data_IF_464482973973
#
_entry.id   IF_464482973973
#
_cell.length_a   1.000
_cell.length_b   1.000
_cell.length_c   1.000
_cell.angle_alpha   90.00
_cell.angle_beta   90.00
_cell.angle_gamma   90.00
#
_symmetry.space_group_name_H-M   'P 1'
#
loop_
_entity.id
_entity.type
_entity.pdbx_description
1 polymer ?
#
# COMPACT_ATOMS: atom_id res chain seq x y z
N UNK A 1 5.38 -6.89 17.21
CA UNK A 1 4.51 -5.69 17.08
C UNK A 1 3.43 -5.81 15.94
N UNK A 2 2.65 -5.88 15.64
CA UNK A 2 1.99 -6.36 14.28
C UNK A 2 1.46 -4.59 13.48
N UNK A 3 1.34 -5.13 12.01
CA UNK A 3 1.24 -3.83 10.95
C UNK A 3 -0.02 -3.20 11.62
N UNK A 4 -1.20 -3.44 11.87
CA UNK A 4 -2.50 -2.58 12.47
C UNK A 4 -1.64 -2.08 13.65
N UNK A 5 -1.26 -2.73 14.51
CA UNK A 5 -0.91 -2.27 16.28
C UNK A 5 0.39 -0.69 15.77
N UNK A 6 0.75 -1.38 14.74
CA UNK A 6 1.57 0.05 14.28
C UNK A 6 1.23 1.05 14.05
N UNK A 7 -0.18 1.21 12.92
CA UNK A 7 -0.81 1.70 12.35
C UNK A 7 -1.97 2.55 13.60
N UNK A 8 -2.11 2.07 14.19
CA UNK A 8 -2.85 2.21 15.88
C UNK A 8 -2.06 3.17 16.78
N UNK A 9 -1.17 2.61 17.17
CA UNK A 9 0.23 3.69 17.01
C UNK A 9 0.49 5.10 17.32
N UNK A 10 0.33 5.07 15.73
CA UNK A 10 0.68 6.43 15.01
C UNK A 10 -0.34 7.21 14.90
N UNK A 11 -1.79 6.83 14.96
CA UNK A 11 -3.02 7.45 15.33
C UNK A 11 -3.25 7.86 16.29
N UNK A 12 -3.29 6.90 17.74
CA UNK A 12 -2.77 7.72 18.89
C UNK A 12 -2.04 8.76 18.83
N UNK A 13 -0.63 8.68 18.71
CA UNK A 13 0.26 9.77 18.50
C UNK A 13 -0.28 10.96 18.07
N UNK A 14 -0.75 10.91 16.76
CA UNK A 14 -1.53 11.94 16.30
C UNK A 14 -2.67 12.71 16.73
N UNK A 15 -3.50 12.09 17.39
CA UNK A 15 -4.55 12.34 18.11
C UNK A 15 -4.01 13.05 19.83
N UNK A 16 -2.90 12.59 20.31
CA UNK A 16 -2.61 13.11 21.13
C UNK A 16 -1.62 14.57 21.20
N UNK A 17 -0.98 14.68 20.03
CA UNK A 17 -0.32 15.78 19.10
C UNK A 17 -0.87 17.08 19.35
N UNK A 18 -0.56 18.11 19.71
CA UNK A 18 -0.96 19.30 20.14
C UNK A 18 -1.21 20.38 18.68
N UNK A 19 -1.00 19.84 17.55
CA UNK A 19 -1.38 20.08 16.57
C UNK A 19 -2.65 20.77 16.25
N UNK A 20 -3.20 21.35 15.73
CA UNK A 20 -4.42 22.09 15.34
C UNK A 20 -5.20 20.77 14.69
N UNK A 21 -6.71 20.71 14.38
CA UNK A 21 -7.10 19.44 14.28
C UNK A 21 -7.23 19.24 12.48
N UNK A 22 -7.19 20.24 11.91
CA UNK A 22 -7.05 20.10 10.40
C UNK A 22 -5.92 19.78 10.24
N UNK A 23 -4.55 19.54 10.60
CA UNK A 23 -3.37 19.21 10.24
C UNK A 23 -3.92 17.41 11.38
N UNK A 24 -4.25 17.44 12.19
CA UNK A 24 -4.19 15.87 12.42
C UNK A 24 -5.50 15.06 11.60
N UNK A 25 -6.48 15.50 10.60
CA UNK A 25 -7.21 14.87 9.98
C UNK A 25 -5.85 14.55 8.73
N UNK A 26 -5.63 15.38 8.34
CA UNK A 26 -4.47 15.50 6.91
C UNK A 26 -3.49 14.49 7.31
N UNK A 27 -3.16 14.51 8.58
CA UNK A 27 -1.87 12.76 8.65
C UNK A 27 -2.98 11.57 8.93
N UNK A 28 -4.00 11.85 9.51
CA UNK A 28 -5.10 10.48 9.43
C UNK A 28 -5.14 9.98 7.89
N UNK A 29 -5.37 11.30 6.90
CA UNK A 29 -6.03 11.00 5.77
C UNK A 29 -4.73 10.40 4.95
N UNK A 30 -3.21 10.49 5.20
CA UNK A 30 -2.43 10.02 4.72
C UNK A 30 -2.17 8.34 4.83
N UNK A 31 -2.51 8.02 6.17
CA UNK A 31 -2.46 6.17 6.83
C UNK A 31 -3.75 5.73 5.72
N UNK A 32 -5.10 6.76 5.68
CA UNK A 32 -5.75 5.92 5.09
C UNK A 32 -5.42 5.89 3.50
N UNK A 33 -5.11 6.71 3.29
CA UNK A 33 -4.34 6.62 1.53
C UNK A 33 -3.82 5.22 1.63
N UNK A 34 -2.79 4.92 2.49
CA UNK A 34 -1.67 4.16 2.53
C UNK A 34 -2.15 2.77 2.16
N UNK A 35 -3.40 2.56 3.44
CA UNK A 35 -4.28 1.25 3.50
C UNK A 35 -4.94 0.98 1.63
N UNK A 36 -5.27 2.34 1.50
CA UNK A 36 -6.35 2.48 -0.13
C UNK A 36 -5.24 1.84 -1.17
N UNK A 37 -3.88 2.41 -1.06
CA UNK A 37 -3.34 2.31 -2.53
C UNK A 37 -2.35 1.11 -2.09
N UNK A 38 -2.40 0.08 -0.98
CA UNK A 38 -2.17 -1.43 -1.01
C UNK A 38 -3.41 -1.98 -1.20
N UNK A 39 -4.35 -2.16 -1.29
CA UNK A 39 -5.50 -2.54 -1.67
C UNK A 39 -5.64 -2.11 -3.01
N UNK A 40 -5.79 -0.69 -3.67
CA UNK A 40 -5.48 -0.72 -5.28
C UNK A 40 -4.65 -1.42 -5.45
N UNK A 41 -2.70 -1.82 -5.36
CA UNK A 41 -1.89 -2.53 -5.85
C UNK A 41 -2.19 -3.68 -5.90
N UNK A 42 -2.73 -4.53 -4.73
CA UNK A 42 -2.81 -5.75 -4.39
C UNK A 42 -4.21 -6.41 -5.73
N UNK A 43 -5.43 -5.79 -5.44
CA UNK A 43 -5.90 -5.95 -6.60
C UNK A 43 -5.32 -5.83 -8.24
N UNK A 44 -4.83 -4.82 -8.76
CA UNK A 44 -4.03 -4.92 -9.68
C UNK A 44 -3.40 -6.20 -10.21
N UNK A 45 -2.41 -6.41 -9.35
CA UNK A 45 -1.48 -7.57 -9.01
C UNK A 45 -2.17 -8.70 -9.26
N UNK A 46 -3.13 -8.98 -8.62
CA UNK A 46 -4.12 -10.51 -9.09
C UNK A 46 -5.23 -10.18 -10.42
N UNK A 47 -5.59 -8.93 -11.06
CA UNK A 47 -5.78 -8.91 -12.29
C UNK A 47 -4.81 -9.68 -13.25
N UNK A 48 -3.69 -8.90 -13.08
CA UNK A 48 -2.48 -9.14 -13.59
C UNK A 48 -2.27 -10.90 -14.14
N UNK A 49 -2.17 -11.24 -12.81
CA UNK A 49 -2.35 -12.85 -12.85
C UNK A 49 -3.24 -13.74 -13.33
N UNK A 50 -4.51 -13.59 -12.80
CA UNK A 50 -5.91 -13.66 -14.13
C UNK A 50 -5.65 -13.98 -15.33
N UNK A 51 -5.32 -12.33 -15.62
CA UNK A 51 -5.18 -12.06 -17.35
C UNK A 51 -3.93 -13.14 -17.68
N UNK A 52 -2.49 -12.90 -17.87
CA UNK A 52 -2.02 -13.79 -18.05
C UNK A 52 -1.78 -15.49 -17.94
N UNK A 53 -3.12 -15.80 -17.14
CA UNK A 53 -3.18 -17.20 -17.03
C UNK A 53 -3.90 -17.70 -18.03
N UNK A 54 -4.90 -16.86 -18.48
CA UNK A 54 -6.17 -16.67 -19.96
C UNK A 54 -5.32 -16.15 -20.96
N UNK A 55 -4.35 -15.76 -20.92
CA UNK A 55 -3.21 -15.93 -22.27
C UNK A 55 -3.13 -16.80 -23.06
N UNK A 56 -3.39 -17.34 -24.08
CA UNK A 56 -3.48 -18.33 -25.04
C UNK A 56 -1.99 -18.42 -25.72
N UNK A 57 -1.54 -17.53 -25.86
CA UNK A 57 -0.42 -17.51 -26.49
C UNK A 57 -0.41 -17.33 -28.02
N UNK A 58 -1.27 -16.62 -28.39
CA UNK A 58 -1.71 -16.71 -29.72
C UNK A 58 -0.97 -15.70 -30.30
N UNK A 59 -0.52 -14.79 -29.44
CA UNK A 59 -0.29 -13.20 -30.39
C UNK A 59 -1.00 -12.45 -30.55
N UNK A 60 -2.20 -12.11 -30.29
CA UNK A 60 -3.40 -11.68 -30.59
C UNK A 60 -2.50 -10.05 -30.13
N UNK A 61 -2.83 -9.22 -31.21
CA UNK A 61 -2.29 -7.52 -30.84
C UNK A 61 -3.39 -6.68 -29.78
N UNK A 62 -4.39 -7.18 -29.63
CA UNK A 62 -5.44 -6.68 -29.14
C UNK A 62 -4.94 -7.03 -27.23
N UNK A 63 -4.81 -8.49 -27.53
CA UNK A 63 -4.36 -9.18 -26.30
C UNK A 63 -3.23 -8.46 -25.73
N UNK A 64 -2.44 -8.35 -26.36
CA UNK A 64 -0.66 -7.92 -25.78
C UNK A 64 -0.95 -6.47 -25.31
N UNK A 65 -1.52 -5.81 -25.65
CA UNK A 65 -2.08 -4.20 -26.07
C UNK A 65 -2.51 -4.11 -23.94
N UNK A 66 -3.96 -4.68 -24.28
CA UNK A 66 -4.45 -4.93 -22.51
C UNK A 66 -3.30 -5.93 -21.66
N UNK A 67 -2.57 -6.39 -21.49
CA UNK A 67 -1.61 -7.07 -20.55
C UNK A 67 -0.62 -5.44 -20.72
N UNK A 68 0.18 -5.28 -21.98
CA UNK A 68 1.05 -3.83 -21.63
C UNK A 68 0.45 -2.88 -20.72
N UNK A 69 -1.19 -2.55 -20.67
CA UNK A 69 -1.93 -1.60 -20.05
C UNK A 69 -2.09 -1.90 -18.63
N UNK A 70 -2.43 -3.14 -18.46
CA UNK A 70 -2.26 -3.68 -16.78
C UNK A 70 -0.80 -3.33 -16.68
N UNK A 71 0.11 -3.80 -17.27
CA UNK A 71 1.25 -3.89 -16.47
C UNK A 71 2.14 -2.44 -15.90
N UNK A 72 1.90 -1.28 -17.09
CA UNK A 72 1.82 -0.25 -16.83
C UNK A 72 1.05 0.22 -15.84
N UNK A 73 -0.55 0.06 -15.58
CA UNK A 73 -1.04 0.46 -14.48
C UNK A 73 -0.81 0.32 -12.90
N UNK A 74 -0.11 -1.30 -12.85
CA UNK A 74 0.43 -1.68 -11.71
C UNK A 74 1.46 -1.18 -11.29
N UNK A 75 2.52 -0.97 -12.54
CA UNK A 75 3.90 0.21 -12.22
C UNK A 75 4.11 1.20 -11.26
N UNK A 76 2.50 1.88 -12.13
CA UNK A 76 2.26 3.33 -11.80
C UNK A 76 1.56 3.43 -9.93
N UNK A 77 0.64 2.17 -9.78
CA UNK A 77 0.43 1.90 -8.81
C UNK A 77 1.24 1.88 -7.48
N UNK A 78 1.93 0.93 -8.15
CA UNK A 78 3.50 0.40 -6.99
C UNK A 78 3.91 1.86 -6.87
N UNK A 79 4.44 2.54 -7.81
CA UNK A 79 5.43 3.84 -7.58
C UNK A 79 4.21 4.92 -6.35
N UNK A 80 2.96 4.90 -6.64
CA UNK A 80 2.07 5.40 -5.41
C UNK A 80 2.09 4.58 -4.60
N UNK A 81 2.11 3.84 -4.15
CA UNK A 81 2.01 3.09 -3.22
C UNK A 81 3.55 3.24 -2.26
N UNK A 82 4.74 3.16 -2.72
CA UNK A 82 6.24 3.10 -2.17
C UNK A 82 6.17 4.72 -1.94
N UNK A 83 5.15 5.77 -2.56
CA UNK A 83 5.33 6.96 -2.38
C UNK A 83 4.76 7.19 -0.92
N UNK A 84 3.74 6.76 -0.75
CA UNK A 84 2.43 7.06 0.41
C UNK A 84 3.25 6.53 1.74
N UNK A 85 3.49 5.38 1.42
CA UNK A 85 4.25 4.27 2.55
C UNK A 85 5.84 5.09 2.96
N UNK A 86 6.40 5.87 2.08
CA UNK A 86 7.62 6.77 2.64
C UNK A 86 7.26 8.04 3.21
N UNK A 87 6.43 8.57 3.43
CA UNK A 87 5.52 9.78 4.04
C UNK A 87 4.61 8.97 5.04
N UNK A 88 4.39 7.79 5.37
CA UNK A 88 3.61 7.37 6.01
C UNK A 88 4.77 7.28 7.11
N UNK A 89 6.19 6.55 7.00
CA UNK A 89 7.57 5.89 7.48
C UNK A 89 8.01 7.52 7.74
N UNK A 90 7.89 8.41 7.54
CA UNK A 90 8.35 9.83 7.44
C UNK A 90 8.05 10.57 8.81
N UNK A 91 6.55 10.27 8.93
CA UNK A 91 5.84 10.62 10.01
C UNK A 91 5.24 9.85 11.38
N UNK A 92 5.90 8.03 10.83
CA UNK A 92 6.35 7.79 12.28
C UNK A 92 7.93 8.21 13.26
N UNK A 93 8.70 8.80 12.42
CA UNK A 93 9.71 9.09 12.39
C UNK A 93 9.56 10.71 13.79
N UNK A 94 8.52 11.45 12.67
CA UNK A 94 8.34 12.40 13.84
C UNK A 94 7.75 12.44 15.28
N UNK A 95 7.26 11.36 15.64
CA UNK A 95 6.49 10.94 16.70
C UNK A 95 7.56 9.78 17.38
N UNK A 96 8.87 9.49 16.78
CA UNK A 96 9.37 8.60 17.88
C UNK A 96 9.13 7.02 17.54
N UNK A 97 8.70 6.57 16.98
CA UNK A 97 8.09 5.60 16.19
C UNK A 97 8.60 4.80 15.33
N UNK A 98 8.59 3.64 15.40
CA UNK A 98 8.99 2.58 14.58
C UNK A 98 8.27 2.84 12.77
N UNK A 99 8.79 2.66 12.31
CA UNK A 99 7.98 2.74 10.78
C UNK A 99 7.24 1.70 10.49
N UNK A 100 6.40 1.44 9.71
CA UNK A 100 4.91 0.68 9.18
C UNK A 100 6.00 -0.11 8.30
N UNK A 101 6.61 0.47 7.30
CA UNK A 101 7.21 -0.75 7.03
C UNK A 101 9.14 -0.77 7.42
N UNK A 102 9.66 -2.27 7.73
CA UNK A 102 10.66 -2.68 8.08
C UNK A 102 11.63 -3.47 7.12
N UNK A 103 11.05 -3.57 6.01
CA UNK A 103 11.42 -4.44 5.27
C UNK A 103 12.30 -3.95 4.45
N UNK A 104 13.53 -4.26 3.57
CA UNK A 104 14.09 -4.18 2.76
C UNK A 104 13.87 -3.11 1.95
N UNK A 105 14.63 -2.15 1.75
CA UNK A 105 13.93 -1.20 0.58
C UNK A 105 14.30 -1.35 -0.69
N UNK A 106 13.37 -2.79 -1.38
CA UNK A 106 13.12 -2.93 -2.65
C UNK A 106 11.17 -2.89 -2.98
N UNK A 107 11.16 -2.53 -4.58
CA UNK A 107 10.12 -3.08 -4.64
C UNK A 107 9.07 -4.09 -4.30
N UNK A 108 9.98 -5.45 -4.43
CA UNK A 108 9.41 -6.39 -4.30
C UNK A 108 8.74 -7.14 -3.28
N UNK A 109 10.14 -6.60 -2.07
CA UNK A 109 9.42 -6.87 -0.80
C UNK A 109 8.03 -5.44 0.10
N UNK A 110 7.95 -4.56 -0.64
CA UNK A 110 7.51 -3.64 -0.61
C UNK A 110 5.49 -4.15 -1.14
N UNK A 111 5.78 -4.85 -2.26
CA UNK A 111 4.75 -5.03 -3.04
C UNK A 111 4.02 -6.93 -2.29
N UNK A 112 4.73 -7.20 -1.87
CA UNK A 112 4.29 -8.41 -0.50
C UNK A 112 4.18 -7.39 0.70
N UNK A 113 4.85 -7.20 1.42
CA UNK A 113 4.00 -6.41 2.79
C UNK A 113 2.74 -5.49 2.20
N UNK A 114 2.28 -4.60 1.02
CA UNK A 114 0.85 -4.53 0.64
C UNK A 114 0.08 -5.43 0.86
N UNK A 115 0.37 -6.85 0.16
CA UNK A 115 -0.53 -7.88 0.55
C UNK A 115 -0.91 -8.51 1.47
N UNK A 116 0.29 -8.36 3.07
CA UNK A 116 0.23 -8.47 4.51
C UNK A 116 -0.50 -7.56 5.33
N UNK A 117 -0.34 -6.39 4.94
CA UNK A 117 -1.37 -5.13 5.64
C UNK A 117 -2.70 -5.66 5.25
N UNK A 118 -3.44 -6.05 3.93
CA UNK A 118 -4.38 -6.37 3.70
C UNK A 118 -5.01 -7.67 4.44
N UNK A 119 -4.26 -8.75 4.22
CA UNK A 119 -4.09 -9.86 4.90
C UNK A 119 -4.50 -10.16 6.98
N UNK A 120 -3.53 -8.88 7.20
CA UNK A 120 -3.74 -8.58 8.72
C UNK A 120 -5.21 -7.98 9.15
N UNK A 121 -5.71 -6.46 8.02
CA UNK A 121 -6.83 -6.31 8.24
C UNK A 121 -8.19 -7.54 7.81
N UNK A 122 -7.75 -7.99 7.27
CA UNK A 122 -8.82 -8.91 6.97
C UNK A 122 -9.09 -10.31 8.03
N UNK A 123 -7.94 -10.88 8.33
CA UNK A 123 -8.28 -11.57 9.79
C UNK A 123 -8.65 -11.05 10.25
N UNK A 124 -8.00 -9.99 10.97
CA UNK A 124 -8.36 -9.05 12.48
C UNK A 124 -10.12 -8.30 12.41
N UNK A 125 -11.03 -8.81 11.65
CA UNK A 125 -12.48 -8.16 11.11
C UNK A 125 -12.97 -8.75 12.06
N UNK A 126 -12.69 -9.55 13.07
CA UNK A 126 -13.86 -9.77 13.91
C UNK A 126 -12.93 -9.31 15.39
#
# INVERSE_FOLDING_TARGET
MSIKQRVESLIEAIESDKSEEKIKVRKKLMIKNLLESSLKYVHIVVIQGVEMQLDDGAGNRQRLQELASIDENRSRTHDSLISVLNAVNRMCAQYELAPIYQGKDNRRDIGDFALEIMEEYFRERL
#
